data_IF_477719857410
#
_entry.id   IF_477719857410
#
_cell.length_a   1.000
_cell.length_b   1.000
_cell.length_c   1.000
_cell.angle_alpha   90.00
_cell.angle_beta   90.00
_cell.angle_gamma   90.00
#
_symmetry.space_group_name_H-M   'P 1'
#
loop_
_entity.id
_entity.type
_entity.pdbx_description
1 polymer ?
#
# COMPACT_ATOMS: atom_id res chain seq x y z
N UNK A 1 35.79 23.87 3.39
CA UNK A 1 35.01 23.63 2.06
C UNK A 1 34.85 21.99 2.38
N UNK A 2 35.04 20.86 3.34
CA UNK A 2 34.35 20.15 3.34
C UNK A 2 32.84 19.34 3.72
N UNK A 3 32.19 20.71 4.06
CA UNK A 3 30.66 20.41 4.77
C UNK A 3 30.10 20.63 3.29
N UNK A 4 30.70 21.23 2.82
CA UNK A 4 29.48 21.53 1.57
C UNK A 4 29.43 20.61 0.15
N UNK A 5 30.88 20.08 0.43
CA UNK A 5 31.01 19.40 -0.79
C UNK A 5 30.49 17.47 -0.15
N UNK A 6 30.37 16.95 1.42
CA UNK A 6 29.83 16.18 2.28
C UNK A 6 27.97 16.37 1.73
N UNK A 7 27.63 17.38 1.64
CA UNK A 7 26.16 17.97 1.17
C UNK A 7 25.56 17.53 0.08
N UNK A 8 26.47 17.81 -0.83
CA UNK A 8 26.58 17.54 -2.08
C UNK A 8 26.46 16.43 -2.86
N UNK A 9 27.31 15.36 -2.26
CA UNK A 9 27.49 14.10 -2.26
C UNK A 9 26.25 13.75 -1.88
N UNK A 10 25.78 13.44 -0.82
CA UNK A 10 24.51 13.11 0.01
C UNK A 10 23.19 13.11 -1.13
N UNK A 11 23.01 14.38 -1.71
CA UNK A 11 22.31 14.76 -2.76
C UNK A 11 22.22 13.71 -4.19
N UNK A 12 23.77 13.73 -4.42
CA UNK A 12 23.68 12.41 -5.39
C UNK A 12 23.43 11.63 -5.35
N UNK A 13 23.95 10.81 -4.00
CA UNK A 13 23.12 9.35 -3.55
C UNK A 13 21.77 9.73 -3.26
N UNK A 14 20.94 10.18 -2.86
CA UNK A 14 20.05 10.20 -2.54
C UNK A 14 18.84 10.13 -3.73
N UNK A 15 19.88 10.78 -5.08
CA UNK A 15 18.87 10.61 -5.81
C UNK A 15 19.60 8.99 -7.07
N UNK A 16 20.43 8.71 -6.84
CA UNK A 16 20.63 7.97 -7.24
C UNK A 16 19.88 6.41 -6.50
N UNK A 17 19.40 6.26 -5.22
CA UNK A 17 19.00 5.54 -4.23
C UNK A 17 17.79 5.18 -5.00
N UNK A 18 16.91 7.03 -5.40
CA UNK A 18 15.24 6.76 -5.62
C UNK A 18 15.36 6.03 -7.14
N UNK A 19 16.07 6.33 -8.08
CA UNK A 19 16.50 5.85 -9.23
C UNK A 19 16.17 4.26 -9.25
N UNK A 20 17.64 3.43 -8.30
CA UNK A 20 17.25 2.04 -8.10
C UNK A 20 16.46 1.51 -7.36
N UNK A 21 15.55 2.50 -6.30
CA UNK A 21 14.49 1.63 -5.46
C UNK A 21 13.18 1.91 -5.87
N UNK A 22 13.07 2.92 -7.20
CA UNK A 22 11.58 2.88 -7.32
C UNK A 22 11.31 1.87 -8.28
N UNK A 23 9.27 1.40 -8.00
CA UNK A 23 9.05 0.58 -8.80
C UNK A 23 9.13 0.94 -10.26
N UNK A 24 9.60 -0.27 -11.43
CA UNK A 24 9.89 -0.03 -12.45
C UNK A 24 8.52 -0.33 -13.03
N UNK A 25 8.56 -0.27 -14.38
CA UNK A 25 7.11 -0.05 -15.07
C UNK A 25 6.21 -1.57 -14.95
N UNK A 26 7.21 -2.81 -15.12
CA UNK A 26 6.66 -4.25 -15.42
C UNK A 26 5.82 -4.36 -13.79
N UNK A 27 6.64 -3.62 -12.46
CA UNK A 27 6.14 -4.05 -11.26
C UNK A 27 5.28 -3.43 -11.21
N UNK A 28 4.70 -1.91 -11.53
CA UNK A 28 3.64 -1.58 -11.53
C UNK A 28 2.53 -1.88 -12.42
N UNK A 29 3.05 -2.25 -13.70
CA UNK A 29 1.17 -2.65 -14.60
C UNK A 29 1.36 -4.25 -13.78
N UNK A 30 1.91 -4.77 -12.52
CA UNK A 30 1.93 -6.28 -12.02
C UNK A 30 0.76 -6.07 -11.17
N UNK A 31 1.73 -4.35 -10.31
CA UNK A 31 0.73 -4.25 -9.06
C UNK A 31 -1.13 -3.66 -9.57
N UNK A 32 -1.27 -3.14 -10.67
CA UNK A 32 -2.54 -2.61 -11.61
C UNK A 32 -3.41 -3.66 -11.69
N UNK A 33 -2.27 -5.03 -12.15
CA UNK A 33 -3.02 -6.28 -12.92
C UNK A 33 -3.80 -6.97 -11.29
N UNK A 34 -3.01 -7.46 -10.34
CA UNK A 34 -3.49 -7.49 -8.95
C UNK A 34 -5.04 -6.91 -8.80
N UNK A 35 -4.43 -5.69 -8.37
CA UNK A 35 -5.69 -4.58 -8.20
C UNK A 35 -7.44 -5.17 -9.35
N UNK A 36 -7.24 -4.96 -10.71
CA UNK A 36 -7.95 -5.49 -11.26
C UNK A 36 -8.55 -7.05 -11.46
N UNK A 37 -7.46 -7.93 -10.93
CA UNK A 37 -8.24 -8.97 -10.56
C UNK A 37 -9.05 -9.09 -9.22
N UNK A 38 -8.58 -8.57 -8.23
CA UNK A 38 -9.36 -8.75 -7.17
C UNK A 38 -10.69 -8.19 -7.74
N UNK A 39 -10.87 -6.70 -8.38
CA UNK A 39 -11.98 -5.95 -8.54
C UNK A 39 -12.96 -7.28 -9.33
N UNK A 40 -12.36 -7.84 -10.03
CA UNK A 40 -13.25 -8.70 -11.04
C UNK A 40 -13.88 -9.41 -9.91
N UNK A 41 -12.82 -10.61 -9.33
CA UNK A 41 -13.72 -11.70 -8.18
C UNK A 41 -14.72 -11.22 -7.36
N UNK A 42 -14.37 -10.27 -6.33
CA UNK A 42 -15.41 -9.65 -5.65
C UNK A 42 -16.47 -8.98 -6.29
N UNK A 43 -16.96 -8.67 -7.64
CA UNK A 43 -17.76 -7.84 -8.16
C UNK A 43 -18.92 -9.22 -8.86
N UNK A 44 -18.03 -10.38 -8.61
CA UNK A 44 -19.35 -11.94 -8.89
C UNK A 44 -19.89 -12.20 -7.50
N UNK A 45 -19.72 -11.27 -6.18
CA UNK A 45 -20.60 -11.09 -5.28
C UNK A 45 -21.09 -10.03 -5.22
N UNK A 46 -20.36 -8.94 -4.77
CA UNK A 46 -20.88 -7.34 -4.86
C UNK A 46 -20.91 -6.60 -6.17
N UNK A 47 -21.63 -6.46 -6.93
CA UNK A 47 -21.92 -6.10 -8.20
C UNK A 47 -21.30 -4.52 -8.02
N UNK A 48 -21.32 -3.48 -7.21
CA UNK A 48 -21.66 -2.39 -6.71
C UNK A 48 -20.28 -2.01 -6.21
N UNK A 49 -19.24 -3.50 -5.95
CA UNK A 49 -18.08 -2.99 -5.52
C UNK A 49 -17.14 -2.58 -5.55
N UNK A 50 -16.45 -1.44 -4.74
CA UNK A 50 -14.71 -0.87 -6.08
C UNK A 50 -13.95 -1.22 -4.88
N UNK A 51 -12.97 -1.63 -6.03
CA UNK A 51 -11.63 -2.40 -4.95
C UNK A 51 -10.49 -0.84 -5.46
N UNK A 52 -10.01 0.06 -4.42
CA UNK A 52 -9.01 0.99 -4.61
C UNK A 52 -8.02 0.65 -4.10
N UNK A 53 -6.46 0.71 -4.44
CA UNK A 53 -5.42 0.88 -4.24
C UNK A 53 -5.08 2.12 -3.26
N UNK A 54 -4.24 1.81 -2.21
CA UNK A 54 -3.70 2.94 -1.22
C UNK A 54 -2.54 2.85 -1.08
N UNK A 55 -1.99 3.62 0.02
CA UNK A 55 -0.55 3.14 0.58
C UNK A 55 0.61 3.70 -0.23
N UNK A 56 1.55 2.88 -0.13
CA UNK A 56 2.59 3.55 -0.59
C UNK A 56 2.63 3.06 -2.23
N UNK A 57 2.30 1.65 -3.03
CA UNK A 57 1.95 1.53 -4.32
C UNK A 57 1.24 2.79 -5.02
N UNK A 58 0.77 3.89 -4.58
CA UNK A 58 -0.29 4.48 -5.16
C UNK A 58 0.68 6.35 -4.74
N UNK A 59 1.10 6.58 -3.49
CA UNK A 59 1.20 7.51 -3.44
C UNK A 59 3.03 8.32 -4.27
N UNK A 60 3.20 7.27 -4.20
CA UNK A 60 4.62 7.13 -5.26
C UNK A 60 6.22 7.26 -4.68
N UNK A 61 5.66 6.93 -2.97
CA UNK A 61 6.81 6.71 -2.31
C UNK A 61 6.95 4.98 -1.86
N UNK A 62 6.58 4.62 -2.65
CA UNK A 62 6.72 3.22 -2.95
C UNK A 62 7.91 3.02 -2.81
N UNK A 63 8.67 1.81 -2.34
CA UNK A 63 9.98 1.14 -2.74
C UNK A 63 9.58 -0.17 -3.79
N UNK A 64 10.55 -0.89 -4.60
CA UNK A 64 10.40 -1.55 -5.55
C UNK A 64 9.92 -2.86 -4.40
N UNK A 65 9.22 -4.08 -5.64
CA UNK A 65 9.00 -5.12 -4.82
C UNK A 65 7.73 -4.51 -3.32
N UNK A 66 7.20 -3.41 -2.91
CA UNK A 66 6.34 -3.22 -2.01
C UNK A 66 4.71 -4.08 -2.24
N UNK A 67 4.72 -4.23 -1.36
CA UNK A 67 3.14 -4.72 -0.99
C UNK A 67 2.19 -3.83 -1.58
N UNK A 68 1.01 -4.08 -2.37
CA UNK A 68 -0.41 -3.40 -2.78
C UNK A 68 -1.31 -3.13 -1.86
N UNK A 69 -1.48 -1.99 -0.97
CA UNK A 69 -2.79 -2.00 0.03
C UNK A 69 -3.93 -1.96 -1.12
N UNK A 70 -5.11 -2.61 -0.88
CA UNK A 70 -6.41 -2.75 -1.56
C UNK A 70 -7.22 -2.54 -0.47
N UNK A 71 -8.39 -1.31 -0.71
CA UNK A 71 -9.89 -0.87 0.54
C UNK A 71 -10.43 -1.85 -0.84
N UNK A 72 -11.84 -2.29 -0.11
CA UNK A 72 -13.06 -2.79 -0.51
C UNK A 72 -14.15 -1.81 -0.11
N UNK A 73 -14.65 -1.42 -1.34
CA UNK A 73 -15.54 -0.12 -0.78
C UNK A 73 -17.07 -0.30 -1.23
N UNK A 74 -17.78 -0.20 -0.49
CA UNK A 74 -19.32 -0.59 -0.76
C UNK A 74 -20.58 0.48 -1.57
N UNK A 75 -20.10 1.58 -1.42
CA UNK A 75 -20.83 2.63 -1.54
C UNK A 75 -19.49 3.89 -2.32
N UNK A 76 -20.11 5.23 -2.46
CA UNK A 76 -19.50 6.06 -2.99
C UNK A 76 -18.56 6.55 -1.78
N UNK A 77 -17.40 6.69 -2.34
CA UNK A 77 -16.42 6.57 -1.30
C UNK A 77 -16.18 7.89 -0.52
N UNK A 78 -16.76 8.46 -0.44
CA UNK A 78 -17.22 10.04 0.57
C UNK A 78 -17.95 9.74 1.61
N UNK A 79 -18.90 8.53 1.70
CA UNK A 79 -19.82 7.75 2.40
C UNK A 79 -19.44 7.08 3.81
N UNK A 80 -18.12 6.38 3.69
CA UNK A 80 -17.07 5.67 4.76
C UNK A 80 -16.80 6.34 5.69
N UNK A 81 -17.15 7.49 5.79
CA UNK A 81 -16.76 8.53 7.29
C UNK A 81 -16.71 7.61 8.15
N UNK A 82 -15.66 6.83 8.78
CA UNK A 82 -16.02 5.99 10.07
C UNK A 82 -17.02 6.08 10.67
N UNK A 83 -17.99 4.89 10.24
CA UNK A 83 -19.25 4.04 11.10
C UNK A 83 -20.02 3.13 10.43
N UNK A 84 -20.09 2.68 9.42
CA UNK A 84 -21.34 2.06 8.64
C UNK A 84 -20.82 0.91 8.60
N UNK A 85 -19.60 0.28 8.96
CA UNK A 85 -19.24 -1.39 9.37
C UNK A 85 -18.54 -1.07 10.83
N UNK A 86 -19.30 -2.08 11.67
CA UNK A 86 -18.75 -2.74 12.57
C UNK A 86 -17.40 -3.42 12.87
N UNK A 87 -16.42 -3.60 13.54
CA UNK A 87 -15.40 -4.58 13.23
C UNK A 87 -15.30 -6.18 13.28
N UNK A 88 -16.72 -6.16 13.97
CA UNK A 88 -17.19 -7.50 13.53
C UNK A 88 -17.80 -7.68 11.91
N UNK A 89 -18.78 -6.87 11.02
CA UNK A 89 -18.87 -6.61 10.07
C UNK A 89 -17.45 -6.99 8.99
N UNK A 90 -17.16 -5.66 9.31
CA UNK A 90 -15.66 -6.16 8.91
C UNK A 90 -14.58 -7.51 8.43
N UNK A 91 -14.82 -7.81 9.52
CA UNK A 91 -14.03 -9.27 9.64
C UNK A 91 -15.09 -10.22 8.78
N UNK A 92 -16.71 -10.16 8.71
CA UNK A 92 -17.42 -10.56 8.02
C UNK A 92 -16.96 -10.62 6.45
N UNK A 93 -16.86 -9.06 6.22
CA UNK A 93 -17.01 -8.91 4.78
C UNK A 93 -15.39 -9.47 4.47
N UNK A 94 -14.93 -9.56 5.04
CA UNK A 94 -13.29 -9.91 4.69
C UNK A 94 -13.04 -11.24 4.53
N UNK A 95 -14.01 -11.84 5.42
CA UNK A 95 -13.95 -13.85 5.81
C UNK A 95 -15.27 -14.00 3.86
N UNK A 96 -15.97 -13.53 3.58
CA UNK A 96 -16.58 -13.77 2.52
C UNK A 96 -15.17 -13.50 0.93
N UNK A 97 -15.13 -11.91 1.26
CA UNK A 97 -13.69 -12.11 0.43
C UNK A 97 -12.71 -12.69 0.28
N UNK A 98 -12.21 -13.44 1.43
CA UNK A 98 -11.11 -14.50 0.85
C UNK A 98 -11.83 -15.87 0.48
N UNK A 99 -13.56 -16.19 1.21
CA UNK A 99 -13.01 -17.09 -0.07
C UNK A 99 -13.31 -16.93 -1.46
N UNK A 100 -14.05 -15.73 -2.07
CA UNK A 100 -13.92 -15.38 -3.39
C UNK A 100 -12.60 -15.12 -3.57
N UNK A 101 -11.53 -14.86 -3.13
CA UNK A 101 -10.04 -14.81 -3.68
C UNK A 101 -8.91 -16.27 -3.70
N UNK A 102 -9.51 -16.82 -2.84
CA UNK A 102 -8.58 -18.21 -2.24
C UNK A 102 -8.24 -19.24 -3.65
N UNK A 103 -9.39 -19.12 -4.58
CA UNK A 103 -9.44 -19.96 -5.98
C UNK A 103 -7.90 -19.16 -6.61
N UNK A 104 -7.93 -17.71 -7.05
CA UNK A 104 -7.09 -17.27 -7.70
C UNK A 104 -5.43 -16.55 -6.71
N UNK A 105 -5.74 -16.55 -5.69
CA UNK A 105 -4.88 -16.02 -4.69
C UNK A 105 -4.41 -16.80 -3.46
N UNK A 106 -3.11 -16.97 -3.22
CA UNK A 106 -2.46 -17.59 -1.83
C UNK A 106 -3.06 -16.98 -0.79
N UNK A 107 -3.54 -17.10 0.09
CA UNK A 107 -4.05 -16.64 1.51
C UNK A 107 -2.90 -17.26 2.76
N UNK A 108 -1.82 -15.98 2.77
CA UNK A 108 -1.07 -15.89 3.66
C UNK A 108 -1.48 -15.83 5.35
N UNK A 109 -2.31 -14.78 5.28
CA UNK A 109 -2.86 -14.78 6.80
C UNK A 109 -3.92 -13.74 6.90
N UNK A 110 -4.77 -13.72 8.07
CA UNK A 110 -5.69 -13.07 8.37
C UNK A 110 -6.00 -12.91 9.55
N UNK A 111 -5.09 -11.02 9.86
CA UNK A 111 -5.37 -10.97 10.50
C UNK A 111 -6.50 -9.97 11.15
N UNK A 112 -7.47 -10.76 11.83
CA UNK A 112 -9.05 -10.18 12.29
C UNK A 112 -8.76 -9.47 13.31
N UNK A 113 -8.17 -9.27 14.22
CA UNK A 113 -7.88 -9.05 15.67
C UNK A 113 -7.27 -7.45 15.83
N UNK A 114 -6.52 -7.16 14.75
CA UNK A 114 -5.90 -5.91 14.34
C UNK A 114 -7.17 -4.59 14.79
N UNK A 115 -6.65 -3.56 14.84
CA UNK A 115 -7.42 -2.33 14.60
C UNK A 115 -8.59 -2.15 13.44
N UNK A 116 -7.51 -2.57 12.41
CA UNK A 116 -7.80 -2.67 11.21
C UNK A 116 -7.86 -3.77 10.46
N UNK A 117 -8.67 -5.47 10.78
CA UNK A 117 -8.62 -6.33 9.54
C UNK A 117 -7.60 -6.38 8.59
N UNK A 118 -7.24 -6.89 8.07
CA UNK A 118 -6.65 -7.28 7.03
C UNK A 118 -6.34 -8.78 6.63
N UNK A 119 -6.81 -9.11 5.32
CA UNK A 119 -6.37 -9.82 4.28
C UNK A 119 -4.86 -10.42 3.73
N UNK A 120 -4.00 -11.00 4.24
CA UNK A 120 -2.70 -10.50 3.04
C UNK A 120 -2.97 -11.75 2.13
N UNK A 121 -2.49 -11.55 1.20
CA UNK A 121 -2.63 -12.25 -0.19
C UNK A 121 -1.22 -12.43 -0.87
N UNK A 122 -0.72 -13.76 -1.66
CA UNK A 122 -0.07 -13.38 -2.86
C UNK A 122 -0.28 -13.90 -3.71
N UNK A 123 0.06 -13.93 -5.01
CA UNK A 123 -0.58 -13.66 -6.60
C UNK A 123 0.84 -14.87 -6.94
N UNK A 124 0.80 -15.82 -7.07
CA UNK A 124 1.83 -16.85 -7.77
C UNK A 124 1.92 -16.52 -9.19
N UNK A 125 1.15 -16.10 -9.95
CA UNK A 125 1.06 -16.26 -11.16
C UNK A 125 1.86 -14.28 -11.76
N UNK A 126 1.80 -13.54 -10.56
CA UNK A 126 2.38 -11.96 -11.08
C UNK A 126 4.08 -11.23 -9.66
N UNK A 127 3.85 -12.50 -8.94
CA UNK A 127 4.70 -12.53 -7.78
C UNK A 127 4.06 -11.17 -6.99
N UNK A 128 3.21 -10.77 -6.67
CA UNK A 128 3.16 -9.40 -5.89
C UNK A 128 2.02 -9.87 -5.02
N UNK A 129 2.77 -9.66 -3.15
CA UNK A 129 1.99 -9.30 -2.70
C UNK A 129 0.80 -8.15 -2.25
N UNK A 130 -0.04 -8.65 -1.82
CA UNK A 130 -1.54 -7.65 -1.48
C UNK A 130 -2.14 -7.76 -0.21
N UNK A 131 -2.67 -6.75 0.34
CA UNK A 131 -3.33 -6.25 1.58
C UNK A 131 -4.37 -5.95 1.43
N UNK A 132 -5.52 -6.97 1.53
CA UNK A 132 -6.82 -6.34 1.63
C UNK A 132 -7.67 -6.06 2.81
N UNK A 133 -8.30 -4.93 2.76
CA UNK A 133 -9.10 -4.54 3.41
C UNK A 133 -10.63 -4.11 3.38
N UNK A 134 -11.43 -3.76 4.80
CA UNK A 134 -12.31 -2.99 4.40
C UNK A 134 -12.24 -1.54 4.56
N UNK A 135 -12.05 -1.14 3.38
CA UNK A 135 -11.72 0.24 3.07
C UNK A 135 -12.03 1.56 3.83
N UNK A 136 -11.41 2.75 4.20
CA UNK A 136 -11.70 3.75 5.18
C UNK A 136 -11.13 4.79 4.59
N UNK A 137 -11.87 6.35 4.01
CA UNK A 137 -11.82 7.83 3.53
C UNK A 137 -10.45 8.01 3.89
N UNK A 138 -9.33 7.45 5.45
CA UNK A 138 -8.24 8.08 5.50
C UNK A 138 -7.60 7.58 4.83
N UNK A 139 -7.74 6.59 4.56
CA UNK A 139 -6.20 5.71 3.97
C UNK A 139 -6.50 6.36 2.56
N UNK A 140 -6.78 6.86 1.90
CA UNK A 140 -7.19 7.05 -0.04
C UNK A 140 -6.51 8.90 0.26
N UNK A 141 -7.41 9.68 1.33
CA UNK A 141 -7.32 10.80 2.17
C UNK A 141 -5.08 11.02 2.26
N UNK A 142 -4.81 10.24 2.99
CA UNK A 142 -4.08 10.01 3.30
C UNK A 142 -2.85 9.77 2.31
N UNK A 143 -2.95 9.05 1.34
CA UNK A 143 -2.24 8.52 0.20
C UNK A 143 -2.47 9.64 -0.71
N UNK A 144 -3.24 10.33 -1.22
CA UNK A 144 -3.42 11.81 -2.41
C UNK A 144 -2.49 12.87 -1.38
N UNK A 145 -2.69 13.14 -0.03
CA UNK A 145 -1.97 14.04 0.50
C UNK A 145 -0.60 14.18 0.33
N UNK A 146 0.28 12.41 0.44
CA UNK A 146 1.61 11.80 0.04
C UNK A 146 1.93 12.29 -1.40
N UNK A 147 1.13 12.09 -2.37
CA UNK A 147 1.07 11.84 -3.17
C UNK A 147 1.38 13.31 -4.05
N UNK A 148 0.63 14.26 -3.44
CA UNK A 148 0.93 15.71 -3.62
C UNK A 148 1.81 16.39 -3.42
N UNK A 149 2.13 15.99 -1.82
CA UNK A 149 3.73 16.23 -1.28
C UNK A 149 5.04 15.68 -2.36
N UNK A 150 5.02 14.46 -2.57
CA UNK A 150 6.02 13.97 -3.60
C UNK A 150 5.39 14.91 -5.24
N UNK A 151 4.34 15.36 -5.64
CA UNK A 151 4.42 16.09 -6.87
C UNK A 151 5.00 17.89 -6.82
N UNK A 152 4.92 18.36 -5.31
CA UNK A 152 5.12 19.84 -5.08
C UNK A 152 6.62 19.91 -5.38
N UNK A 153 7.48 19.10 -5.01
CA UNK A 153 8.91 19.40 -5.08
C UNK A 153 9.90 18.55 -5.36
N UNK A 154 10.51 18.09 -6.51
CA UNK A 154 11.41 17.10 -6.77
C UNK A 154 12.47 16.86 -5.65
N UNK A 155 12.52 17.62 -4.75
CA UNK A 155 13.51 17.10 -3.45
C UNK A 155 12.62 15.94 -2.72
N UNK A 156 11.26 15.95 -2.47
CA UNK A 156 10.91 15.37 -1.83
C UNK A 156 10.42 13.75 -1.87
N UNK A 157 10.75 13.40 -3.35
CA UNK A 157 10.91 12.03 -3.48
C UNK A 157 12.44 10.98 -2.80
N UNK A 158 13.51 11.83 -3.31
CA UNK A 158 14.46 11.22 -3.17
C UNK A 158 14.90 11.20 -1.60
N UNK A 159 14.54 12.51 -1.01
CA UNK A 159 14.45 12.35 0.65
C UNK A 159 13.85 11.39 1.32
N UNK A 160 12.20 11.30 1.07
CA UNK A 160 11.27 10.37 1.45
C UNK A 160 11.99 8.66 1.36
N UNK A 161 12.32 8.44 -0.17
CA UNK A 161 13.43 7.45 -0.08
C UNK A 161 14.23 7.09 0.32
N UNK A 162 15.65 8.13 0.62
CA UNK A 162 16.35 7.91 1.59
C UNK A 162 16.29 7.66 3.47
N UNK A 163 15.21 8.25 3.96
CA UNK A 163 14.59 8.58 5.47
C UNK A 163 14.04 6.68 4.94
N UNK A 164 13.40 6.24 4.29
CA UNK A 164 12.50 5.14 4.32
C UNK A 164 13.52 3.37 4.01
N UNK A 165 14.19 3.67 3.14
CA UNK A 165 15.43 3.05 3.03
C UNK A 165 16.42 2.74 4.25
N UNK A 166 17.15 3.89 5.15
CA UNK A 166 17.51 4.06 6.28
C UNK A 166 16.43 3.57 6.68
N UNK A 167 15.42 3.64 7.74
CA UNK A 167 14.85 2.83 8.51
C UNK A 167 14.80 1.51 8.35
N UNK A 168 14.52 1.47 6.86
CA UNK A 168 14.56 -0.40 6.61
C UNK A 168 15.73 -0.95 7.18
N UNK A 169 16.37 -0.89 6.93
CA UNK A 169 17.71 -1.03 7.23
C UNK A 169 18.46 -1.18 8.75
N UNK A 170 17.38 -0.41 9.26
CA UNK A 170 18.27 -0.48 10.55
C UNK A 170 16.71 -0.96 11.36
N UNK A 171 15.84 -1.46 10.78
CA UNK A 171 14.63 -2.30 11.55
C UNK A 171 13.73 -1.28 12.27
N UNK A 172 13.73 -0.32 11.86
CA UNK A 172 12.71 1.09 12.99
C UNK A 172 12.04 1.24 12.45
N UNK A 173 11.10 0.37 11.06
CA UNK A 173 10.06 1.15 10.59
C UNK A 173 9.03 -0.56 10.25
N UNK A 174 8.99 -1.37 11.63
CA UNK A 174 7.87 -2.59 11.66
C UNK A 174 7.20 -2.40 13.17
N UNK A 175 5.96 -1.57 12.49
CA UNK A 175 5.03 -1.48 13.85
C UNK A 175 4.45 -2.89 14.25
N UNK A 176 4.91 -4.31 14.14
CA UNK A 176 4.18 -5.19 14.53
C UNK A 176 5.10 -5.52 15.78
N UNK A 177 6.42 -5.43 15.23
CA UNK A 177 6.89 -5.40 16.29
C UNK A 177 7.38 -3.94 17.53
N UNK A 178 6.59 -2.85 17.24
CA UNK A 178 6.84 -1.99 18.20
C UNK A 178 7.65 -0.74 17.67
N UNK A 179 8.01 -0.57 16.39
CA UNK A 179 8.50 0.29 15.82
C UNK A 179 7.64 1.34 15.40
N UNK A 180 8.25 2.25 14.07
CA UNK A 180 7.20 2.87 13.53
C UNK A 180 6.69 2.16 12.23
N UNK A 181 5.63 2.89 11.99
CA UNK A 181 5.23 2.39 10.31
C UNK A 181 6.05 3.40 9.26
N UNK A 182 5.90 2.46 8.30
CA UNK A 182 6.52 3.21 6.86
C UNK A 182 5.71 4.55 6.51
N UNK A 183 4.23 4.65 6.78
CA UNK A 183 3.47 5.76 6.84
C UNK A 183 4.43 6.81 7.75
#
# INVERSE_FOLDING_TARGET
MGAANSVRKLTVDSIALLEQLEPNAGELAAQRAVRRRVQQLLRSQWPTVRVLPFGSSESGLGLGGCDVDLGIYFEDVDVDAQGQFSPQERVELLAAACERLSGAFQVQEFVRHARVPVLKLWDPKRQVACDVCVGGIHALLNTALLKFYGQVDPRVRPLVFAVKYWAKQRGINDSVNGTLSSY
#
